data_IF_435379060530
#
_entry.id   IF_435379060530
#
_cell.length_a   1.000
_cell.length_b   1.000
_cell.length_c   1.000
_cell.angle_alpha   90.00
_cell.angle_beta   90.00
_cell.angle_gamma   90.00
#
_symmetry.space_group_name_H-M   'P 1'
#
loop_
_entity.id
_entity.type
_entity.pdbx_description
1 polymer ?
#
# COMPACT_ATOMS: atom_id res chain seq x y z
N UNK A 1 -5.86 9.71 29.96
CA UNK A 1 -4.98 8.03 29.29
C UNK A 1 -4.85 8.61 27.89
N UNK A 2 -3.68 8.23 27.50
CA UNK A 2 -2.98 8.62 26.36
C UNK A 2 -3.89 7.53 25.57
N UNK A 3 -4.54 7.86 24.56
CA UNK A 3 -4.83 6.01 23.38
C UNK A 3 -4.44 5.81 22.83
N UNK A 4 -3.51 4.65 22.55
CA UNK A 4 -2.57 4.09 21.92
C UNK A 4 -2.96 3.99 20.55
N UNK A 5 -1.99 5.00 19.67
CA UNK A 5 -2.06 5.05 18.51
C UNK A 5 -0.98 3.87 17.69
N UNK A 6 -1.56 2.97 16.97
CA UNK A 6 -0.34 2.14 16.18
C UNK A 6 -0.46 2.61 14.78
N UNK A 7 0.64 3.16 14.01
CA UNK A 7 0.62 3.56 12.75
C UNK A 7 1.17 2.40 11.78
N UNK A 8 0.98 2.26 10.82
CA UNK A 8 0.94 1.11 10.44
C UNK A 8 1.24 1.61 8.90
N UNK A 9 3.21 1.43 7.95
CA UNK A 9 3.45 2.63 7.20
C UNK A 9 3.81 1.67 6.30
N UNK A 10 3.73 2.14 4.85
CA UNK A 10 4.07 1.33 3.62
C UNK A 10 5.75 2.01 3.51
N UNK A 11 6.26 2.34 4.45
CA UNK A 11 7.45 2.57 4.70
C UNK A 11 8.48 1.50 4.47
N UNK A 12 8.52 0.29 4.35
CA UNK A 12 9.29 -0.75 4.00
C UNK A 12 10.39 -0.97 2.65
N UNK A 13 11.32 -1.39 3.37
CA UNK A 13 12.55 -1.33 2.18
C UNK A 13 12.28 -1.64 0.76
N UNK A 14 11.67 -2.48 0.50
CA UNK A 14 10.89 -3.33 -0.75
C UNK A 14 10.42 -2.39 -1.63
N UNK A 15 9.46 -1.51 -1.23
CA UNK A 15 8.49 -0.62 -1.59
C UNK A 15 9.68 0.86 -2.43
N UNK A 16 10.53 1.09 -1.47
CA UNK A 16 11.41 2.04 -1.95
C UNK A 16 12.60 1.63 -2.67
N UNK A 17 12.95 -0.14 -2.65
CA UNK A 17 14.11 -0.57 -3.75
C UNK A 17 13.46 -0.50 -4.93
N UNK A 18 12.49 -0.92 -4.87
CA UNK A 18 11.28 -1.28 -6.36
C UNK A 18 11.17 0.28 -6.77
N UNK A 19 10.50 1.34 -6.39
CA UNK A 19 10.80 2.28 -6.68
C UNK A 19 12.11 3.04 -7.06
N UNK A 20 13.38 2.93 -6.96
CA UNK A 20 14.67 3.87 -7.23
C UNK A 20 14.78 2.27 -8.03
N UNK A 21 14.75 1.10 -8.18
CA UNK A 21 14.77 0.05 -9.65
C UNK A 21 14.19 0.76 -10.58
N UNK A 22 13.04 0.48 -10.69
CA UNK A 22 11.85 1.51 -11.54
C UNK A 22 12.25 2.61 -12.17
N UNK A 23 12.66 3.75 -11.12
CA UNK A 23 12.50 4.64 -11.60
C UNK A 23 14.45 4.96 -12.25
N UNK A 24 15.46 4.44 -12.02
CA UNK A 24 16.97 3.83 -12.84
C UNK A 24 16.36 3.77 -14.15
N UNK A 25 15.67 2.65 -14.22
CA UNK A 25 15.01 1.94 -15.52
C UNK A 25 14.48 2.96 -16.68
N UNK A 26 13.48 3.63 -15.60
CA UNK A 26 12.62 4.64 -16.69
C UNK A 26 13.47 5.73 -17.35
N UNK A 27 14.24 6.06 -16.54
CA UNK A 27 15.60 7.42 -17.17
C UNK A 27 16.46 6.44 -18.37
N UNK A 28 16.87 5.58 -17.86
CA UNK A 28 17.44 4.47 -19.14
C UNK A 28 16.76 4.29 -20.55
N UNK A 29 15.63 3.73 -20.12
CA UNK A 29 14.39 3.58 -21.36
C UNK A 29 14.57 4.76 -22.02
N UNK A 30 14.46 6.13 -21.47
CA UNK A 30 14.25 7.41 -21.83
C UNK A 30 15.52 7.69 -22.69
N UNK A 31 16.77 7.76 -22.16
CA UNK A 31 17.97 7.95 -23.06
C UNK A 31 17.74 7.10 -23.92
N UNK A 32 17.65 6.07 -23.61
CA UNK A 32 17.85 5.06 -25.29
C UNK A 32 16.73 5.23 -26.71
N UNK A 33 15.61 5.87 -25.93
CA UNK A 33 15.09 6.04 -26.94
C UNK A 33 14.76 8.05 -27.88
N UNK A 34 15.32 8.57 -26.70
CA UNK A 34 15.92 10.24 -27.09
C UNK A 34 16.95 9.38 -27.84
N UNK A 35 18.18 8.65 -28.20
CA UNK A 35 18.49 8.44 -28.96
C UNK A 35 18.83 7.42 -30.43
N UNK A 36 17.20 7.07 -30.27
CA UNK A 36 17.15 6.18 -31.35
C UNK A 36 16.84 7.10 -32.63
N UNK A 37 16.80 6.99 -33.72
CA UNK A 37 17.05 7.42 -34.97
C UNK A 37 15.25 7.73 -35.52
N UNK A 38 14.88 5.91 -35.29
CA UNK A 38 13.53 6.54 -35.70
C UNK A 38 12.74 6.49 -34.37
N UNK A 39 11.54 7.43 -33.87
CA UNK A 39 10.61 7.60 -33.25
C UNK A 39 9.40 6.24 -33.50
N UNK A 40 9.49 5.54 -32.15
CA UNK A 40 8.62 4.66 -32.40
C UNK A 40 7.61 4.77 -30.94
N UNK A 41 6.37 5.15 -31.24
CA UNK A 41 5.57 5.49 -30.07
C UNK A 41 5.22 4.74 -29.27
N UNK A 42 5.49 3.09 -29.22
CA UNK A 42 5.33 2.44 -28.55
C UNK A 42 6.15 2.62 -27.13
N UNK A 43 7.59 2.53 -28.11
CA UNK A 43 8.72 3.29 -26.92
C UNK A 43 8.71 4.00 -25.88
N UNK A 44 8.39 5.30 -26.19
CA UNK A 44 7.18 6.28 -25.03
C UNK A 44 6.18 5.78 -24.54
N UNK A 45 5.30 5.24 -25.18
CA UNK A 45 4.35 4.03 -23.85
C UNK A 45 5.13 3.39 -22.76
N UNK A 46 6.21 3.09 -22.93
CA UNK A 46 6.95 1.49 -22.47
C UNK A 46 7.68 2.73 -21.42
N UNK A 47 8.23 4.20 -21.48
CA UNK A 47 8.62 4.62 -20.51
C UNK A 47 7.76 5.60 -20.19
N UNK A 48 6.60 6.03 -20.13
CA UNK A 48 5.54 6.58 -19.71
C UNK A 48 4.81 5.17 -18.45
N UNK A 49 4.96 3.88 -19.07
CA UNK A 49 4.55 3.23 -18.12
C UNK A 49 5.84 2.71 -17.28
N UNK A 50 6.70 3.12 -17.15
CA UNK A 50 7.89 2.83 -16.46
C UNK A 50 8.13 3.37 -15.35
N UNK A 51 7.65 5.21 -15.67
CA UNK A 51 7.84 6.37 -14.86
C UNK A 51 6.40 5.89 -13.69
N UNK A 52 5.41 6.07 -14.50
CA UNK A 52 4.14 5.49 -13.55
C UNK A 52 4.55 4.74 -12.89
N UNK A 53 4.98 3.37 -13.14
CA UNK A 53 5.26 2.30 -12.01
C UNK A 53 5.99 2.68 -11.13
N UNK A 54 7.51 3.40 -11.17
CA UNK A 54 8.05 3.99 -9.94
C UNK A 54 7.26 5.45 -9.32
N UNK A 55 6.25 5.98 -10.35
CA UNK A 55 6.03 6.64 -9.22
C UNK A 55 4.58 5.93 -7.99
N UNK A 56 4.33 4.95 -8.52
CA UNK A 56 3.56 3.91 -7.75
C UNK A 56 4.21 3.81 -6.64
N UNK A 57 5.27 2.80 -6.46
CA UNK A 57 6.36 2.27 -5.51
C UNK A 57 6.57 3.80 -4.61
N UNK A 58 6.68 4.65 -5.25
CA UNK A 58 7.69 6.29 -4.57
C UNK A 58 6.28 6.61 -3.48
N UNK A 59 5.20 7.26 -4.05
CA UNK A 59 3.95 7.78 -3.86
C UNK A 59 3.21 5.71 -2.42
N UNK A 60 3.89 5.22 -2.97
CA UNK A 60 3.34 4.17 -1.69
C UNK A 60 4.20 3.58 -0.44
N UNK A 61 5.51 4.32 -0.79
CA UNK A 61 6.34 4.77 -0.03
C UNK A 61 6.43 5.72 1.43
N UNK A 62 6.00 6.78 0.74
CA UNK A 62 6.14 8.11 0.98
C UNK A 62 4.55 8.02 1.95
N UNK A 63 3.25 8.03 1.01
CA UNK A 63 1.77 8.40 1.80
C UNK A 63 1.64 7.09 2.47
N UNK A 64 1.21 5.69 1.77
CA UNK A 64 0.48 4.92 2.78
C UNK A 64 0.79 4.83 3.72
N UNK A 65 -0.76 5.20 5.09
CA UNK A 65 -0.31 4.72 6.19
C UNK A 65 -1.87 4.70 6.82
N UNK A 66 -1.70 3.88 7.98
CA UNK A 66 -2.75 3.73 8.55
C UNK A 66 -2.51 3.93 10.08
N UNK A 67 -3.22 4.81 10.66
CA UNK A 67 -2.85 4.90 12.07
C UNK A 67 -4.77 4.17 12.77
N UNK A 68 -4.30 3.25 13.86
CA UNK A 68 -5.77 2.59 14.39
C UNK A 68 -5.31 3.54 16.07
N UNK A 69 -6.06 3.76 16.39
CA UNK A 69 -6.69 3.53 17.68
C UNK A 69 -7.97 3.05 18.35
N UNK A 70 -7.88 3.22 19.77
CA UNK A 70 -9.05 2.41 20.44
C UNK A 70 -10.76 3.32 19.82
N UNK A 71 -10.20 4.23 19.29
CA UNK A 71 -11.76 4.57 18.77
C UNK A 71 -11.46 5.06 17.54
N UNK A 72 -10.83 5.11 16.85
CA UNK A 72 -10.74 5.12 15.03
C UNK A 72 -9.46 4.93 14.21
N UNK A 73 -10.56 5.19 13.30
CA UNK A 73 -8.92 4.35 11.88
C UNK A 73 -8.78 5.17 11.31
N UNK A 74 -7.65 6.04 10.92
CA UNK A 74 -7.50 6.70 10.11
C UNK A 74 -6.21 5.99 8.80
N UNK A 75 -6.67 6.19 7.85
CA UNK A 75 -6.91 5.66 6.05
C UNK A 75 -5.57 6.86 5.42
N UNK A 76 -4.79 6.78 5.40
CA UNK A 76 -3.60 7.74 4.16
C UNK A 76 -3.70 7.04 3.01
N UNK A 77 -4.31 7.37 2.44
CA UNK A 77 -4.37 6.53 0.79
C UNK A 77 -2.89 6.55 0.18
N UNK A 78 -2.36 6.09 -0.82
CA UNK A 78 -1.29 6.26 -1.72
C UNK A 78 -1.87 8.13 -2.69
N UNK A 79 -2.64 8.27 -2.79
CA UNK A 79 -3.22 8.93 -3.39
C UNK A 79 -4.74 9.23 -3.25
N UNK A 80 -5.38 10.63 -2.68
CA UNK A 80 -6.00 10.87 -2.21
C UNK A 80 -6.23 11.70 -0.97
N UNK A 81 -7.54 11.70 -0.77
CA UNK A 81 -7.88 12.73 0.24
C UNK A 81 -7.62 11.88 1.95
N UNK A 82 -7.28 11.99 3.05
CA UNK A 82 -7.06 10.97 4.38
C UNK A 82 -8.44 11.12 4.58
N UNK A 83 -8.84 9.15 5.08
CA UNK A 83 -10.41 9.21 5.39
C UNK A 83 -10.28 8.43 6.76
N UNK A 84 -11.21 8.93 7.60
CA UNK A 84 -11.35 8.97 9.10
C UNK A 84 -12.73 8.37 9.33
N UNK A 85 -12.62 6.52 9.83
CA UNK A 85 -13.31 5.79 10.24
C UNK A 85 -13.61 5.64 11.99
N UNK A 86 -15.08 5.44 12.17
CA UNK A 86 -14.69 4.53 13.59
C UNK A 86 -14.91 3.46 13.50
N UNK A 87 -14.89 2.44 14.32
CA UNK A 87 -15.25 0.65 14.38
C UNK A 87 -16.27 0.55 13.94
N UNK A 88 -16.72 1.91 14.51
CA UNK A 88 -18.81 1.33 14.26
C UNK A 88 -19.40 0.96 12.78
N UNK A 89 -18.09 1.96 11.56
CA UNK A 89 -18.04 1.91 10.11
C UNK A 89 -17.62 0.63 9.62
N UNK A 90 -16.66 -0.22 10.61
CA UNK A 90 -16.20 -1.31 9.71
C UNK A 90 -17.58 -2.39 9.63
N UNK A 91 -17.67 -3.07 8.30
CA UNK A 91 -18.18 -3.99 8.09
C UNK A 91 -18.05 -4.96 7.64
N UNK A 92 -17.14 -5.43 7.72
CA UNK A 92 -15.92 -6.73 7.75
C UNK A 92 -14.71 -6.57 7.65
N UNK A 93 -13.90 -7.45 8.49
CA UNK A 93 -12.20 -7.60 7.88
C UNK A 93 -12.14 -9.45 7.83
N UNK A 94 -11.30 -9.18 6.76
CA UNK A 94 -10.91 -10.21 6.07
C UNK A 94 -9.76 -10.82 5.77
N UNK A 95 -9.40 -11.72 5.79
CA UNK A 95 -7.83 -11.62 4.94
C UNK A 95 -8.03 -12.09 3.99
N UNK A 96 -6.95 -11.67 2.74
CA UNK A 96 -6.62 -11.95 1.41
C UNK A 96 -5.44 -12.63 1.38
N UNK A 97 -5.64 -13.79 0.60
CA UNK A 97 -4.38 -14.54 0.38
C UNK A 97 -3.74 -13.57 -1.16
N UNK A 98 -2.67 -13.40 -0.59
CA UNK A 98 -2.12 -13.11 -1.90
C UNK A 98 -1.83 -14.44 -3.23
N UNK A 99 -1.41 -13.76 -4.49
CA UNK A 99 -0.94 -14.73 -4.84
C UNK A 99 0.24 -14.78 -5.29
N UNK A 100 0.48 -15.71 -5.85
CA UNK A 100 2.22 -16.58 -6.43
C UNK A 100 2.84 -14.84 -5.80
N UNK A 101 3.91 -15.04 -5.07
CA UNK A 101 4.88 -14.08 -4.51
C UNK A 101 4.15 -13.23 -3.53
N UNK A 102 2.96 -12.92 -3.50
CA UNK A 102 2.44 -11.91 -2.55
C UNK A 102 2.31 -13.09 -1.04
N UNK A 103 2.70 -11.97 0.07
CA UNK A 103 2.51 -12.01 1.12
C UNK A 103 1.32 -11.94 1.68
N UNK A 104 0.16 -11.56 1.14
CA UNK A 104 -1.42 -11.78 1.44
C UNK A 104 -1.82 -9.98 1.98
N UNK A 105 -2.71 -9.70 2.72
CA UNK A 105 -2.90 -8.59 2.98
C UNK A 105 -4.67 -8.55 4.01
N UNK A 106 -4.89 -7.69 4.87
CA UNK A 106 -5.49 -8.10 5.59
C UNK A 106 -7.06 -6.91 5.09
N UNK A 107 -7.79 -6.84 4.59
CA UNK A 107 -8.93 -6.07 4.04
C UNK A 107 -10.07 -5.40 4.75
N UNK A 108 -9.95 -4.24 4.85
CA UNK A 108 -11.10 -4.09 6.31
C UNK A 108 -12.49 -3.29 4.99
N UNK A 109 -13.78 -3.45 5.11
CA UNK A 109 -14.63 -3.16 4.46
C UNK A 109 -15.47 -1.90 4.84
N UNK A 110 -14.89 -0.81 4.71
CA UNK A 110 -16.59 0.07 5.39
C UNK A 110 -17.43 0.75 3.96
N UNK A 111 -17.73 1.98 4.13
CA UNK A 111 -17.70 2.69 2.77
C UNK A 111 -17.17 1.88 1.65
N UNK A 112 -15.83 1.80 1.97
CA UNK A 112 -14.84 1.51 0.43
C UNK A 112 -14.10 0.50 1.35
N UNK A 113 -13.33 0.10 0.64
CA UNK A 113 -11.90 -0.91 1.07
C UNK A 113 -11.25 -0.16 1.57
N UNK A 114 -10.59 -0.76 2.59
CA UNK A 114 -9.16 -0.21 2.79
C UNK A 114 -8.42 -1.80 2.45
N UNK A 115 -7.12 -1.73 2.26
CA UNK A 115 -6.25 -2.69 2.25
C UNK A 115 -4.72 -2.59 3.11
N UNK A 116 -4.33 -3.34 4.02
CA UNK A 116 -2.95 -3.54 4.74
C UNK A 116 -2.49 -4.93 4.15
N UNK A 117 -1.13 -4.74 3.63
CA UNK A 117 -0.31 -5.42 2.99
C UNK A 117 0.52 -5.60 4.17
N UNK A 118 0.82 -6.72 4.13
CA UNK A 118 1.74 -7.80 5.60
C UNK A 118 3.11 -7.47 5.18
N UNK A 119 3.67 -6.72 4.57
CA UNK A 119 5.12 -6.14 4.23
C UNK A 119 5.33 -4.41 4.88
N UNK A 120 4.24 -4.10 5.33
CA UNK A 120 3.97 -2.87 5.61
C UNK A 120 4.59 -2.95 7.50
N UNK A 121 5.35 -2.15 7.82
CA UNK A 121 5.58 -2.19 9.09
C UNK A 121 4.72 -1.51 10.14
N UNK A 122 4.85 -2.50 10.81
CA UNK A 122 3.77 -2.59 12.42
C UNK A 122 2.54 -3.16 11.78
N UNK A 123 2.13 -4.08 11.03
CA UNK A 123 1.59 -4.79 10.19
C UNK A 123 0.93 -5.75 11.46
N UNK A 124 1.66 -6.15 12.05
CA UNK A 124 1.43 -7.55 13.26
C UNK A 124 0.48 -6.82 14.23
N UNK A 125 1.05 -5.07 14.71
CA UNK A 125 0.41 -4.31 15.69
C UNK A 125 -0.78 -4.50 15.95
N UNK A 126 -1.14 -3.96 14.46
CA UNK A 126 -2.34 -3.57 13.61
C UNK A 126 -3.62 -4.52 13.70
N UNK A 127 -3.03 -6.18 13.34
CA UNK A 127 -3.03 -7.03 13.12
C UNK A 127 -4.24 -7.60 14.51
N UNK A 128 -3.03 -7.37 15.77
CA UNK A 128 -3.52 -7.74 16.93
C UNK A 128 -4.74 -6.47 17.57
N UNK A 129 -4.54 -5.45 17.19
CA UNK A 129 -5.43 -4.48 17.76
C UNK A 129 -7.04 -4.94 17.13
N UNK A 130 -6.88 -5.34 15.50
CA UNK A 130 -7.81 -5.58 14.70
C UNK A 130 -9.24 -6.83 15.45
N UNK A 131 -7.98 -7.81 16.08
CA UNK A 131 -8.45 -9.39 16.36
C UNK A 131 -8.74 -8.80 17.94
N UNK A 132 -8.18 -7.67 18.51
CA UNK A 132 -9.23 -7.43 19.84
C UNK A 132 -10.21 -6.77 19.88
N UNK A 133 -10.37 -6.02 19.03
CA UNK A 133 -11.91 -5.41 18.82
C UNK A 133 -12.92 -6.55 17.94
N UNK A 134 -12.73 -7.38 18.02
CA UNK A 134 -13.68 -9.31 17.73
C UNK A 134 -13.78 -9.08 15.94
N UNK A 135 -12.87 -8.60 15.38
CA UNK A 135 -12.81 -8.69 13.60
C UNK A 135 -11.73 -9.45 13.88
N UNK A 136 -11.65 -10.16 12.54
CA UNK A 136 -10.20 -11.36 12.08
C UNK A 136 -10.55 -12.55 13.04
N UNK A 137 -11.69 -13.19 13.62
CA UNK A 137 -11.83 -14.53 14.08
C UNK A 137 -10.96 -15.39 13.29
N UNK A 138 -10.12 -15.79 13.76
CA UNK A 138 -9.10 -17.15 13.62
C UNK A 138 -10.27 -18.24 13.10
N UNK A 139 -10.44 -18.62 12.22
CA UNK A 139 -11.60 -19.87 12.04
C UNK A 139 -10.50 -21.04 12.02
N UNK A 140 -10.33 -21.71 13.52
CA UNK A 140 -9.34 -22.98 13.65
C UNK A 140 -10.17 -24.15 12.80
N UNK A 141 -9.21 -24.61 11.80
CA UNK A 141 -9.85 -25.54 10.93
C UNK A 141 -9.13 -26.78 11.22
#
# INVERSE_FOLDING_TARGET
MEEEKIECTGKGVFSLIMGVICLAMAIYLLIITIKMEQVIILAYLVVILAFGLAMYYLLYWKNKKIVMSDNEIIYYPIIGKVRTYSWSDVKKVRYASGGRGSKGRIIIVTDKTISIEKDMKQFALIEKMIKEKGYLQVKIK
#
